data_IF_597125364215
#
_entry.id   IF_597125364215
#
_cell.length_a   1.000
_cell.length_b   1.000
_cell.length_c   1.000
_cell.angle_alpha   90.00
_cell.angle_beta   90.00
_cell.angle_gamma   90.00
#
_symmetry.space_group_name_H-M   'P 1'
#
loop_
_entity.id
_entity.type
_entity.pdbx_description
1 polymer ?
#
# COMPACT_ATOMS: atom_id res chain seq x y z
N UNK A 1 8.38 -20.05 25.64
CA UNK A 1 8.15 -21.09 24.44
C UNK A 1 9.12 -21.20 22.94
N UNK A 2 9.39 -22.18 22.61
CA UNK A 2 9.82 -21.90 20.95
C UNK A 2 9.48 -22.66 19.98
N UNK A 3 9.00 -22.03 18.44
CA UNK A 3 8.71 -22.66 17.91
C UNK A 3 9.38 -22.71 16.47
N UNK A 4 9.62 -23.53 16.50
CA UNK A 4 10.82 -23.91 15.35
C UNK A 4 10.85 -25.37 14.22
N UNK A 5 11.29 -25.21 13.02
CA UNK A 5 11.31 -26.49 12.31
C UNK A 5 11.87 -27.51 13.37
N UNK A 6 11.40 -28.94 12.31
CA UNK A 6 12.45 -29.92 13.37
C UNK A 6 13.35 -29.93 12.15
N UNK A 7 14.35 -31.04 13.00
CA UNK A 7 16.06 -30.64 12.67
C UNK A 7 16.13 -31.00 10.69
N UNK A 8 16.44 -29.98 10.23
CA UNK A 8 16.75 -30.42 8.68
C UNK A 8 15.73 -30.38 7.87
N UNK A 9 14.16 -30.01 8.65
CA UNK A 9 13.21 -30.05 7.89
C UNK A 9 13.02 -28.64 7.73
N UNK A 10 12.49 -28.40 6.06
CA UNK A 10 11.97 -26.90 6.11
C UNK A 10 10.34 -26.63 7.03
N UNK A 11 9.92 -26.02 7.08
CA UNK A 11 8.79 -25.83 7.60
C UNK A 11 7.86 -24.43 7.48
N UNK A 12 6.60 -24.46 6.69
CA UNK A 12 6.65 -23.10 6.14
C UNK A 12 4.98 -22.64 7.06
N UNK A 13 4.95 -21.22 7.11
CA UNK A 13 3.93 -20.76 7.73
C UNK A 13 3.16 -20.13 6.39
N UNK A 14 2.16 -20.12 5.75
CA UNK A 14 1.68 -19.23 4.66
C UNK A 14 0.33 -18.72 5.27
N UNK A 15 0.14 -17.84 4.80
CA UNK A 15 -1.03 -17.02 4.92
C UNK A 15 -2.15 -17.42 3.46
N UNK A 16 -1.71 -18.19 2.75
CA UNK A 16 -2.14 -18.68 1.74
C UNK A 16 -3.54 -19.86 1.80
N UNK A 17 -4.96 -19.40 0.90
CA UNK A 17 -5.82 -20.17 1.16
C UNK A 17 -6.22 -21.23 -0.42
N UNK A 18 -6.01 -22.46 -0.54
CA UNK A 18 -5.85 -22.98 -1.84
C UNK A 18 -7.39 -23.03 -2.68
N UNK A 19 -7.32 -22.35 -3.85
CA UNK A 19 -8.48 -22.36 -4.57
C UNK A 19 -8.45 -23.12 -5.54
N UNK A 20 -9.85 -24.24 -4.97
CA UNK A 20 -10.10 -25.46 -5.55
C UNK A 20 -10.99 -25.02 -6.90
N UNK A 21 -10.52 -24.91 -8.14
CA UNK A 21 -11.12 -24.28 -9.13
C UNK A 21 -11.15 -25.45 -10.60
N UNK A 22 -12.57 -25.36 -11.30
CA UNK A 22 -13.03 -26.00 -12.44
C UNK A 22 -12.89 -25.38 -13.25
N UNK A 23 -11.39 -24.93 -13.98
CA UNK A 23 -11.26 -23.72 -14.74
C UNK A 23 -11.93 -23.96 -16.52
N UNK A 24 -12.63 -23.17 -16.92
CA UNK A 24 -13.48 -22.98 -17.92
C UNK A 24 -12.51 -21.76 -18.99
N UNK A 25 -12.66 -22.16 -20.37
CA UNK A 25 -11.87 -20.97 -21.63
C UNK A 25 -12.99 -19.85 -21.39
N UNK A 26 -12.92 -18.91 -20.63
CA UNK A 26 -13.57 -17.32 -21.31
C UNK A 26 -13.80 -16.83 -22.32
N UNK A 27 -11.95 -16.42 -22.52
CA UNK A 27 -11.95 -15.80 -24.37
C UNK A 27 -10.58 -16.27 -24.96
N UNK A 28 -10.69 -17.16 -25.90
CA UNK A 28 -9.30 -17.07 -26.97
C UNK A 28 -9.48 -16.09 -28.12
N UNK A 29 -8.24 -15.90 -28.39
CA UNK A 29 -8.03 -14.81 -29.49
C UNK A 29 -6.68 -15.32 -30.10
N UNK A 30 -6.38 -14.61 -31.83
CA UNK A 30 -5.19 -14.94 -32.43
C UNK A 30 -4.20 -14.51 -32.02
N UNK A 31 -4.22 -13.56 -30.85
CA UNK A 31 -3.10 -13.21 -30.25
C UNK A 31 -2.56 -13.90 -29.03
N UNK A 32 -3.18 -15.13 -28.91
CA UNK A 32 -3.28 -16.31 -27.40
C UNK A 32 -3.48 -15.58 -26.71
N UNK A 33 -4.33 -14.35 -26.01
CA UNK A 33 -5.10 -14.53 -25.05
C UNK A 33 -5.81 -15.63 -24.59
N UNK A 34 -4.97 -15.95 -23.49
CA UNK A 34 -5.89 -17.57 -23.02
C UNK A 34 -6.45 -16.90 -21.44
N UNK A 35 -7.44 -16.28 -21.71
CA UNK A 35 -8.38 -16.28 -20.51
C UNK A 35 -9.33 -17.66 -20.27
N UNK A 36 -8.90 -18.30 -18.78
CA UNK A 36 -9.67 -18.80 -18.40
C UNK A 36 -10.70 -18.35 -16.58
N UNK A 37 -11.36 -18.93 -16.70
CA UNK A 37 -12.76 -18.08 -15.56
C UNK A 37 -12.93 -19.37 -14.72
N UNK A 38 -12.77 -19.30 -13.48
CA UNK A 38 -13.73 -20.14 -12.38
C UNK A 38 -14.49 -19.65 -11.29
N UNK A 39 -15.30 -20.00 -11.17
CA UNK A 39 -16.59 -19.42 -9.49
C UNK A 39 -15.67 -20.29 -8.84
N UNK A 40 -16.01 -19.11 -7.85
CA UNK A 40 -14.96 -19.36 -6.63
C UNK A 40 -16.36 -19.30 -5.32
N UNK A 41 -16.47 -19.78 -4.33
CA UNK A 41 -17.54 -19.33 -3.06
C UNK A 41 -16.90 -19.25 -1.72
N UNK A 42 -17.32 -18.56 -0.89
CA UNK A 42 -16.86 -17.94 0.45
C UNK A 42 -15.76 -17.55 0.39
N UNK A 43 -14.85 -16.77 -0.41
CA UNK A 43 -13.51 -16.10 -0.11
C UNK A 43 -12.98 -15.31 -1.23
N UNK A 44 -12.54 -13.92 -0.33
CA UNK A 44 -12.69 -13.02 -1.69
C UNK A 44 -10.76 -12.93 -2.12
N UNK A 45 -10.66 -12.27 -3.20
CA UNK A 45 -9.00 -12.33 -3.31
C UNK A 45 -8.10 -11.28 -3.56
N UNK A 46 -7.78 -11.59 -2.47
CA UNK A 46 -6.92 -10.00 -2.02
C UNK A 46 -5.50 -9.89 -2.97
N UNK A 47 -5.01 -11.22 -2.98
CA UNK A 47 -3.82 -11.37 -3.67
C UNK A 47 -4.26 -12.74 -4.46
N UNK A 48 -2.93 -13.64 -5.24
CA UNK A 48 -2.81 -14.58 -5.66
C UNK A 48 -1.49 -15.18 -5.96
N UNK A 49 -1.32 -16.62 -5.77
CA UNK A 49 -0.54 -17.30 -5.90
C UNK A 49 -0.46 -18.32 -7.04
N UNK A 50 0.20 -18.27 -8.06
CA UNK A 50 0.26 -19.66 -8.53
C UNK A 50 1.67 -20.32 -8.68
N UNK A 51 1.66 -21.83 -8.40
CA UNK A 51 2.28 -22.86 -8.51
C UNK A 51 3.91 -22.20 -7.18
N UNK A 52 3.16 -21.51 -6.01
CA UNK A 52 3.79 -20.55 -5.16
C UNK A 52 4.38 -19.22 -5.92
N UNK A 53 4.37 -18.60 -7.20
CA UNK A 53 4.68 -17.38 -7.49
C UNK A 53 3.83 -16.40 -7.29
N UNK A 54 4.14 -15.28 -7.44
CA UNK A 54 3.08 -14.35 -7.11
C UNK A 54 2.43 -14.10 -8.62
N UNK A 55 1.24 -14.56 -8.61
CA UNK A 55 0.56 -13.60 -10.37
C UNK A 55 0.22 -12.33 -10.10
N UNK A 56 0.10 -11.61 -11.55
CA UNK A 56 0.15 -10.34 -11.52
C UNK A 56 -1.10 -9.78 -11.39
N UNK A 57 -1.27 -8.52 -10.88
CA UNK A 57 -3.16 -8.31 -11.32
C UNK A 57 -2.88 -7.53 -11.95
N UNK A 58 -4.03 -7.84 -12.65
CA UNK A 58 -4.24 -7.35 -14.26
C UNK A 58 -4.07 -5.59 -14.54
N UNK A 59 -3.27 -5.16 -14.70
CA UNK A 59 -2.35 -3.63 -15.07
C UNK A 59 -1.87 -3.28 -16.13
N UNK A 60 -1.94 -1.64 -16.28
CA UNK A 60 -1.25 -1.27 -17.77
C UNK A 60 -0.45 0.17 -16.88
N UNK A 61 0.97 -0.41 -17.54
CA UNK A 61 1.44 -1.10 -18.34
C UNK A 61 1.84 -2.32 -17.77
N UNK A 62 1.54 -3.16 -18.31
CA UNK A 62 2.05 -4.89 -18.13
C UNK A 62 3.34 -4.95 -17.81
N UNK A 63 3.83 -5.16 -16.66
CA UNK A 63 4.83 -5.22 -16.06
C UNK A 63 4.83 -5.84 -14.95
N UNK A 64 5.79 -6.90 -14.74
CA UNK A 64 6.16 -7.74 -13.53
C UNK A 64 6.79 -6.93 -12.08
N UNK A 65 5.76 -6.55 -11.10
CA UNK A 65 6.82 -5.91 -9.93
C UNK A 65 7.72 -6.08 -9.45
N UNK A 66 8.03 -7.60 -9.22
CA UNK A 66 8.93 -8.48 -8.23
C UNK A 66 10.64 -8.29 -9.47
N UNK A 67 10.31 -8.05 -10.59
CA UNK A 67 11.56 -8.08 -11.48
C UNK A 67 11.83 -6.70 -12.22
N UNK A 68 10.50 -5.99 -12.32
CA UNK A 68 10.60 -4.80 -13.03
C UNK A 68 10.26 -3.19 -12.56
N UNK A 69 9.90 -3.50 -11.00
CA UNK A 69 9.51 -2.77 -9.84
C UNK A 69 7.84 -1.67 -10.56
N UNK A 70 8.63 -0.63 -10.60
CA UNK A 70 7.31 0.06 -10.85
C UNK A 70 6.75 -0.05 -12.68
N UNK A 71 7.44 -0.08 -13.08
CA UNK A 71 7.07 -1.07 -14.86
C UNK A 71 6.33 -0.04 -15.14
N UNK A 72 6.32 1.74 -15.05
CA UNK A 72 5.41 2.63 -16.00
C UNK A 72 6.19 4.12 -15.58
N UNK A 73 5.69 4.66 -17.41
CA UNK A 73 6.02 6.18 -17.50
C UNK A 73 5.19 7.01 -17.83
N UNK A 74 3.95 6.21 -17.56
CA UNK A 74 2.83 7.09 -17.85
C UNK A 74 2.28 8.23 -17.16
N UNK A 75 1.92 9.86 -17.74
CA UNK A 75 1.80 10.90 -17.30
C UNK A 75 0.71 11.02 -17.04
N UNK A 76 -0.11 11.91 -16.07
CA UNK A 76 -1.28 12.56 -15.95
C UNK A 76 -0.84 13.13 -16.98
N UNK A 77 -2.37 13.88 -18.04
CA UNK A 77 -3.11 15.20 -18.27
C UNK A 77 -2.64 15.96 -16.94
N UNK A 78 -3.21 16.00 -16.07
CA UNK A 78 -3.45 16.92 -15.39
C UNK A 78 -3.86 16.20 -13.91
N UNK A 79 -3.42 16.21 -12.43
CA UNK A 79 -3.39 15.97 -11.00
C UNK A 79 -4.69 16.91 -11.04
N UNK A 80 -6.02 16.71 -10.39
CA UNK A 80 -7.13 17.58 -9.69
C UNK A 80 -6.78 17.68 -8.40
N UNK A 81 -6.84 19.06 -8.07
CA UNK A 81 -6.59 19.95 -6.94
C UNK A 81 -7.42 18.85 -5.81
N UNK A 82 -6.59 18.81 -4.33
CA UNK A 82 -7.51 18.45 -3.56
C UNK A 82 -8.75 18.90 -2.98
N UNK A 83 -9.73 18.31 -2.76
CA UNK A 83 -11.11 18.74 -2.46
C UNK A 83 -11.24 19.48 -0.69
N UNK A 84 -11.74 20.10 -0.34
CA UNK A 84 -11.94 20.69 0.64
C UNK A 84 -12.24 20.04 1.86
N UNK A 85 -11.78 19.50 3.03
CA UNK A 85 -11.57 20.74 3.68
C UNK A 85 -10.10 20.36 3.62
N UNK A 86 -9.47 21.75 3.38
CA UNK A 86 -7.99 22.11 3.41
C UNK A 86 -6.95 22.61 4.73
N UNK A 87 -8.25 22.46 5.68
CA UNK A 87 -7.62 22.86 7.22
C UNK A 87 -8.10 21.94 7.79
N UNK A 88 -7.22 21.45 8.94
CA UNK A 88 -7.64 20.86 9.96
C UNK A 88 -9.30 21.18 10.75
N UNK A 89 -9.78 20.32 11.02
CA UNK A 89 -11.18 20.53 11.76
C UNK A 89 -11.00 20.94 13.29
N UNK A 90 -9.80 20.66 13.70
CA UNK A 90 -9.09 20.78 15.04
C UNK A 90 -7.66 21.24 15.52
N UNK A 91 -6.99 21.93 16.20
CA UNK A 91 -5.65 21.96 16.38
C UNK A 91 -5.25 21.91 17.70
N UNK A 92 -4.27 20.78 17.99
CA UNK A 92 -3.82 20.73 19.25
C UNK A 92 -2.26 21.35 19.74
N UNK A 93 -2.66 22.31 20.07
CA UNK A 93 -1.17 22.73 20.67
C UNK A 93 -0.36 22.31 21.77
N UNK A 94 0.16 21.23 22.42
CA UNK A 94 0.39 21.43 23.54
C UNK A 94 1.44 22.11 24.11
N UNK A 95 0.65 22.52 25.09
CA UNK A 95 1.63 23.92 26.45
C UNK A 95 3.07 23.06 26.44
N UNK A 96 3.40 21.92 27.14
CA UNK A 96 4.47 20.63 26.95
C UNK A 96 3.97 19.39 27.53
N UNK A 97 5.36 18.55 27.47
CA UNK A 97 6.83 18.78 26.83
C UNK A 97 7.23 18.09 25.45
N UNK A 98 8.30 18.49 24.60
CA UNK A 98 8.93 18.73 23.86
C UNK A 98 8.60 19.68 22.83
N UNK A 99 8.38 20.68 23.15
CA UNK A 99 9.41 21.46 22.17
C UNK A 99 10.75 21.51 22.89
N UNK A 100 11.60 21.64 21.25
CA UNK A 100 12.93 21.45 21.38
C UNK A 100 12.87 23.12 21.43
N UNK A 101 13.13 23.54 22.04
CA UNK A 101 13.13 24.93 22.13
C UNK A 101 14.63 25.59 22.57
N UNK A 102 15.58 24.45 22.33
CA UNK A 102 16.66 24.82 20.94
C UNK A 102 16.40 25.74 19.92
N UNK A 103 16.43 27.53 20.64
CA UNK A 103 16.91 28.34 19.49
C UNK A 103 17.73 27.72 18.67
N UNK A 104 18.26 28.69 17.48
CA UNK A 104 19.22 28.04 16.57
C UNK A 104 20.65 28.06 16.81
N UNK A 105 21.17 27.45 17.51
CA UNK A 105 22.91 27.44 18.13
C UNK A 105 23.51 27.57 17.11
N UNK A 106 23.58 28.77 17.25
CA UNK A 106 24.98 29.60 15.90
C UNK A 106 25.76 29.15 16.91
N UNK A 107 26.21 27.69 16.50
CA UNK A 107 27.39 27.05 17.41
C UNK A 107 28.39 27.64 16.04
N UNK A 108 29.66 28.72 16.27
CA UNK A 108 30.73 28.92 15.78
C UNK A 108 31.61 28.09 15.95
N UNK A 109 31.86 26.95 15.13
CA UNK A 109 32.95 26.55 15.22
C UNK A 109 34.07 26.64 14.13
N UNK A 110 35.05 27.44 14.45
CA UNK A 110 35.94 27.93 13.53
C UNK A 110 35.92 29.46 12.71
N UNK A 111 35.10 29.75 12.77
CA UNK A 111 34.49 31.49 12.09
C UNK A 111 33.53 31.11 11.09
N UNK A 112 32.75 30.01 10.88
CA UNK A 112 32.00 30.01 9.88
C UNK A 112 30.70 30.01 10.37
N UNK A 113 29.36 30.65 10.22
CA UNK A 113 28.48 30.26 10.22
C UNK A 113 27.57 28.69 9.92
N UNK A 114 27.55 27.79 10.86
CA UNK A 114 26.70 26.36 10.55
C UNK A 114 25.68 26.48 10.45
N UNK A 115 24.49 27.07 9.91
CA UNK A 115 23.26 27.16 10.45
C UNK A 115 22.38 25.62 10.44
N UNK A 116 22.66 25.25 11.85
CA UNK A 116 22.26 24.09 11.99
C UNK A 116 20.70 24.15 12.34
N UNK A 117 19.69 23.89 11.18
CA UNK A 117 18.10 23.74 11.23
C UNK A 117 17.38 22.88 11.93
N UNK A 118 17.05 23.06 13.12
CA UNK A 118 16.16 21.83 13.78
C UNK A 118 14.75 22.36 13.14
N UNK A 119 13.89 21.38 11.89
CA UNK A 119 12.77 21.63 11.11
C UNK A 119 11.29 21.86 11.87
N UNK A 120 11.64 21.75 13.06
CA UNK A 120 10.46 20.98 13.73
C UNK A 120 10.06 22.18 15.01
N UNK A 121 9.76 23.33 15.38
CA UNK A 121 10.24 24.51 15.84
C UNK A 121 8.80 24.26 16.86
N UNK A 122 7.51 24.17 16.45
CA UNK A 122 6.04 23.52 17.19
C UNK A 122 5.73 22.76 16.35
N UNK A 123 5.36 21.53 17.64
CA UNK A 123 4.55 20.29 17.28
C UNK A 123 3.16 20.46 17.79
N UNK A 124 2.64 21.64 16.66
CA UNK A 124 1.08 21.34 16.47
C UNK A 124 0.68 20.47 16.06
N UNK A 125 -0.49 19.65 16.01
CA UNK A 125 -0.80 18.45 15.60
C UNK A 125 -2.88 19.04 14.92
N UNK A 126 -2.65 18.87 13.72
CA UNK A 126 -3.86 18.95 13.47
C UNK A 126 -4.83 17.47 13.82
N UNK A 127 -5.99 17.67 14.03
CA UNK A 127 -7.23 16.97 13.35
C UNK A 127 -8.02 16.98 12.82
N UNK A 128 -8.26 15.99 11.97
CA UNK A 128 -9.59 15.56 10.95
C UNK A 128 -8.93 16.64 9.74
N UNK A 129 -9.76 17.26 9.02
CA UNK A 129 -9.76 18.02 8.15
C UNK A 129 -8.80 17.28 6.69
N UNK A 130 -7.78 18.09 6.08
CA UNK A 130 -7.26 16.83 4.97
C UNK A 130 -7.09 15.46 5.34
N UNK A 131 -6.63 15.40 6.27
CA UNK A 131 -6.44 14.41 7.14
C UNK A 131 -6.92 12.98 7.92
N UNK A 132 -8.32 13.58 7.38
CA UNK A 132 -9.66 12.14 7.67
C UNK A 132 -9.32 10.96 7.58
N UNK A 133 -8.70 10.67 6.21
CA UNK A 133 -7.96 8.98 5.73
C UNK A 133 -6.82 8.44 6.82
N UNK A 134 -6.64 9.39 7.76
CA UNK A 134 -5.35 8.87 8.23
C UNK A 134 -6.39 7.82 9.86
N UNK A 135 -5.72 6.69 10.50
CA UNK A 135 -6.28 6.58 11.92
C UNK A 135 -5.06 6.39 12.80
N UNK A 136 -5.30 7.10 14.04
CA UNK A 136 -6.00 7.61 14.00
C UNK A 136 -6.24 9.50 12.74
N UNK A 137 -6.98 10.02 12.72
CA UNK A 137 -7.34 11.32 11.78
C UNK A 137 -6.46 12.30 12.15
N UNK A 138 -5.06 12.37 12.39
CA UNK A 138 -4.29 13.29 13.20
C UNK A 138 -2.99 13.12 13.41
N UNK A 139 -2.53 14.20 13.15
CA UNK A 139 -0.55 14.21 13.36
C UNK A 139 0.02 15.98 12.79
N UNK A 140 1.31 15.59 12.22
CA UNK A 140 1.85 16.95 12.77
C UNK A 140 1.50 17.26 11.39
N UNK A 141 1.60 16.89 10.18
CA UNK A 141 1.39 17.38 8.99
C UNK A 141 -0.23 18.24 8.38
N UNK A 142 -0.88 17.51 9.43
CA UNK A 142 -2.86 18.14 9.20
C UNK A 142 -2.30 19.43 9.91
N UNK A 143 -1.43 20.02 10.37
CA UNK A 143 -1.33 21.12 11.63
C UNK A 143 -2.08 22.21 9.97
N UNK A 144 -2.63 22.98 10.67
CA UNK A 144 -2.65 24.65 9.45
C UNK A 144 -1.67 25.26 8.87
N UNK A 145 -0.04 25.01 9.99
CA UNK A 145 0.87 25.86 9.65
C UNK A 145 2.28 24.75 9.75
N UNK A 146 2.32 23.37 9.37
CA UNK A 146 3.40 22.62 9.75
C UNK A 146 4.71 23.51 9.17
N UNK A 147 6.06 23.23 10.03
CA UNK A 147 6.74 23.72 9.53
C UNK A 147 8.21 22.95 9.22
N UNK A 148 9.19 22.73 8.58
CA UNK A 148 10.20 22.53 8.00
C UNK A 148 10.17 22.55 6.70
N UNK A 149 11.54 21.74 5.65
CA UNK A 149 11.50 21.89 4.26
C UNK A 149 10.71 21.90 3.94
N UNK A 150 9.99 22.93 2.96
CA UNK A 150 8.80 22.80 1.92
C UNK A 150 7.45 22.46 2.58
N UNK A 151 7.59 22.45 3.68
CA UNK A 151 6.29 22.28 4.94
C UNK A 151 5.05 22.93 4.16
N UNK A 152 3.81 22.10 4.15
CA UNK A 152 2.80 22.18 3.74
C UNK A 152 1.59 21.35 4.15
N UNK A 153 0.50 21.99 4.99
CA UNK A 153 -0.57 21.08 5.14
C UNK A 153 -1.32 20.15 4.30
N UNK A 154 -0.88 18.80 4.80
CA UNK A 154 -1.19 17.05 4.03
C UNK A 154 -2.47 17.19 3.36
N UNK A 155 -2.06 17.20 1.92
CA UNK A 155 -3.08 17.47 0.58
C UNK A 155 -2.45 16.24 0.04
N UNK A 156 -3.44 16.03 -0.83
CA UNK A 156 -2.97 14.79 -2.42
C UNK A 156 -4.85 15.25 -3.28
N UNK A 157 -3.87 14.44 -4.13
CA UNK A 157 -5.07 14.70 -5.35
C UNK A 157 -6.44 13.81 -5.05
N UNK A 158 -7.37 14.89 -5.45
CA UNK A 158 -8.73 13.88 -5.43
C UNK A 158 -8.81 13.45 -6.79
N UNK A 159 -8.42 13.18 -7.73
CA UNK A 159 -8.38 12.84 -9.06
C UNK A 159 -7.63 12.75 -9.90
N UNK A 160 -7.79 12.80 -11.21
CA UNK A 160 -6.57 13.00 -12.34
C UNK A 160 -7.30 12.85 -13.82
N UNK A 161 -6.76 14.01 -14.63
CA UNK A 161 -7.08 13.41 -16.26
C UNK A 161 -5.71 12.76 -16.75
N UNK A 162 -6.16 12.40 -17.95
CA UNK A 162 -5.02 11.70 -18.74
C UNK A 162 -5.71 11.67 -20.54
N UNK A 163 -4.74 11.67 -21.30
CA UNK A 163 -5.27 11.57 -22.56
C UNK A 163 -5.96 9.80 -22.63
N UNK A 164 -6.97 10.16 -23.25
CA UNK A 164 -7.56 8.66 -23.50
C UNK A 164 -6.46 7.35 -24.40
N UNK A 165 -5.61 8.10 -25.37
CA UNK A 165 -4.75 7.59 -26.07
C UNK A 165 -3.45 6.87 -25.24
N UNK A 166 -3.10 7.19 -24.44
CA UNK A 166 -2.15 7.02 -23.25
C UNK A 166 -2.90 5.24 -22.72
N UNK A 167 -3.88 4.93 -22.45
CA UNK A 167 -4.50 3.90 -22.00
C UNK A 167 -5.09 3.10 -22.99
N UNK A 168 -4.74 1.99 -23.14
CA UNK A 168 -5.19 1.09 -24.54
C UNK A 168 -6.71 1.23 -24.45
N UNK A 169 -7.20 0.49 -23.34
CA UNK A 169 -8.87 0.49 -23.06
C UNK A 169 -9.56 1.50 -22.81
N UNK A 170 -9.27 2.71 -22.99
CA UNK A 170 -9.94 3.88 -22.10
C UNK A 170 -10.61 3.89 -23.78
N UNK A 171 -12.13 4.76 -23.61
CA UNK A 171 -12.76 4.44 -22.03
C UNK A 171 -13.21 2.86 -21.47
N UNK A 172 -12.72 2.64 -20.47
CA UNK A 172 -13.21 1.84 -19.84
C UNK A 172 -14.69 1.43 -19.81
N UNK A 173 -15.33 0.33 -20.22
CA UNK A 173 -16.61 0.03 -19.08
C UNK A 173 -17.33 -0.26 -18.24
N UNK A 174 -16.01 -0.49 -16.82
CA UNK A 174 -16.25 -1.03 -15.70
C UNK A 174 -14.93 -0.38 -14.84
N UNK A 175 -14.70 0.63 -14.33
CA UNK A 175 -14.05 1.02 -13.13
C UNK A 175 -13.87 0.35 -11.75
N UNK A 176 -14.71 -0.23 -11.20
CA UNK A 176 -15.32 0.08 -10.32
C UNK A 176 -14.35 -1.49 -9.87
N UNK A 177 -13.84 -1.14 -8.73
CA UNK A 177 -12.24 -1.61 -7.61
C UNK A 177 -11.51 -1.59 -8.41
N UNK A 178 -10.73 -0.43 -9.45
CA UNK A 178 -9.82 -0.04 -10.25
C UNK A 178 -8.91 0.87 -9.13
N UNK A 179 -7.78 0.60 -9.45
CA UNK A 179 -6.32 1.31 -8.48
C UNK A 179 -5.93 2.20 -9.21
N UNK A 180 -5.57 3.20 -9.25
CA UNK A 180 -4.58 4.22 -9.84
C UNK A 180 -3.55 3.97 -8.57
N UNK A 181 -1.85 3.92 -8.93
CA UNK A 181 -0.72 3.65 -8.31
C UNK A 181 0.23 4.95 -9.02
N UNK A 182 0.52 5.79 -8.29
CA UNK A 182 1.33 6.84 -8.27
C UNK A 182 2.42 6.77 -7.89
N UNK A 183 3.57 7.60 -8.49
CA UNK A 183 4.70 7.77 -7.91
C UNK A 183 4.36 9.57 -6.88
N UNK A 184 4.64 9.74 -5.68
CA UNK A 184 4.63 11.23 -5.25
C UNK A 184 5.59 12.07 -6.07
N UNK A 185 5.94 12.78 -6.52
CA UNK A 185 6.73 13.88 -6.87
C UNK A 185 8.04 14.01 -6.29
N UNK A 186 9.20 13.82 -6.55
CA UNK A 186 10.26 13.43 -6.03
C UNK A 186 10.62 12.24 -5.43
N UNK A 187 9.52 10.84 -6.21
CA UNK A 187 9.94 9.56 -5.76
C UNK A 187 9.98 8.37 -4.26
N UNK A 188 10.23 9.57 -3.61
CA UNK A 188 10.65 8.85 -2.11
C UNK A 188 9.55 8.14 -1.26
N UNK A 189 8.24 8.27 -2.11
CA UNK A 189 6.70 7.63 -1.65
C UNK A 189 6.06 7.65 -3.01
N UNK A 190 5.24 6.93 -2.78
CA UNK A 190 4.04 6.22 -3.68
C UNK A 190 2.88 5.81 -3.32
N UNK A 191 1.91 6.51 -3.84
CA UNK A 191 0.55 6.52 -3.35
C UNK A 191 -0.55 5.24 -4.39
N UNK A 192 -1.35 5.00 -3.81
CA UNK A 192 -2.49 3.99 -4.76
C UNK A 192 -3.99 5.09 -4.03
N UNK A 193 -4.78 4.89 -4.90
CA UNK A 193 -5.68 5.50 -4.73
C UNK A 193 -6.98 4.62 -5.09
N UNK A 194 -7.94 4.57 -4.51
CA UNK A 194 -9.32 3.83 -4.97
C UNK A 194 -10.18 4.25 -6.05
N UNK A 195 -10.40 4.81 -7.79
CA UNK A 195 -11.25 5.10 -8.47
C UNK A 195 -12.67 4.70 -8.02
N UNK A 196 -13.36 6.05 -7.86
CA UNK A 196 -14.74 6.33 -7.80
C UNK A 196 -15.12 5.88 -8.82
N UNK A 197 -16.09 4.78 -9.41
CA UNK A 197 -16.80 4.27 -10.55
C UNK A 197 -18.11 5.55 -10.42
N UNK A 198 -18.35 6.14 -9.60
CA UNK A 198 -19.77 6.65 -9.68
C UNK A 198 -19.47 8.48 -10.09
N UNK A 199 -17.91 8.57 -9.93
CA UNK A 199 -17.70 10.32 -10.39
C UNK A 199 -16.97 9.91 -11.71
N UNK A 200 -15.75 9.17 -11.91
CA UNK A 200 -15.16 8.95 -12.88
C UNK A 200 -15.85 8.87 -14.33
N UNK A 201 -15.25 9.35 -15.25
CA UNK A 201 -15.69 9.82 -16.87
C UNK A 201 -14.39 9.07 -17.65
N UNK A 202 -14.92 9.45 -19.02
CA UNK A 202 -13.52 9.33 -20.17
C UNK A 202 -12.89 10.45 -19.88
N UNK A 203 -11.44 9.80 -20.10
CA UNK A 203 -10.01 10.87 -19.46
C UNK A 203 -10.22 11.31 -18.12
N UNK A 204 -11.06 10.79 -17.43
CA UNK A 204 -11.09 10.98 -16.06
C UNK A 204 -10.96 10.07 -15.06
N UNK A 205 -10.11 9.86 -13.98
CA UNK A 205 -10.08 9.45 -12.53
C UNK A 205 -10.35 10.11 -11.44
N UNK A 206 -11.89 10.25 -10.74
CA UNK A 206 -11.94 10.57 -9.44
C UNK A 206 -11.54 9.60 -8.44
N UNK A 207 -10.75 10.06 -7.29
CA UNK A 207 -10.56 9.15 -6.30
C UNK A 207 -11.30 9.21 -5.14
N UNK A 208 -11.94 7.48 -4.51
CA UNK A 208 -12.64 7.58 -3.29
C UNK A 208 -11.80 7.39 -2.20
N UNK A 209 -10.97 6.81 -1.92
CA UNK A 209 -10.38 6.47 -1.00
C UNK A 209 -8.40 6.41 -1.34
N UNK A 210 -7.05 6.79 -0.45
CA UNK A 210 -6.19 6.62 -1.15
C UNK A 210 -5.03 7.78 -0.81
N UNK A 211 -3.87 7.88 -1.36
CA UNK A 211 -2.85 8.72 -0.69
C UNK A 211 -2.38 8.68 0.64
N UNK A 212 -2.63 8.13 1.55
CA UNK A 212 -2.22 8.54 2.98
C UNK A 212 -1.08 7.28 3.45
N UNK A 213 -0.52 6.57 1.65
CA UNK A 213 0.75 5.66 2.40
C UNK A 213 2.04 6.81 2.69
N UNK A 214 2.23 7.90 2.91
CA UNK A 214 2.99 8.84 3.15
C UNK A 214 2.31 9.59 4.28
N UNK A 215 2.77 10.48 4.96
CA UNK A 215 2.34 11.77 5.66
C UNK A 215 2.29 12.83 5.58
N UNK A 216 3.00 13.30 4.14
CA UNK A 216 3.17 14.62 3.61
C UNK A 216 2.50 14.98 2.56
N UNK A 217 1.89 14.02 1.60
CA UNK A 217 0.90 14.83 0.64
C UNK A 217 1.99 15.17 -0.84
N UNK A 218 0.95 15.96 -1.81
CA UNK A 218 1.51 16.58 -2.58
C UNK A 218 -0.33 16.90 -3.62
N UNK A 219 0.07 18.37 -4.09
CA UNK A 219 -1.30 18.51 -4.80
C UNK A 219 -1.19 17.37 -6.14
N UNK A 220 -0.03 16.98 -6.81
CA UNK A 220 0.16 16.59 -7.93
C UNK A 220 0.67 15.31 -7.35
N UNK A 221 0.31 14.28 -8.43
CA UNK A 221 1.56 12.63 -8.54
C UNK A 221 2.53 12.73 -9.67
N UNK A 222 3.47 12.02 -9.91
CA UNK A 222 4.06 11.90 -10.80
C UNK A 222 3.92 10.72 -12.00
N UNK A 223 4.57 9.71 -12.14
CA UNK A 223 4.43 8.46 -13.42
C UNK A 223 3.05 7.35 -12.66
N UNK A 224 2.47 7.13 -13.25
CA UNK A 224 1.25 6.27 -12.82
C UNK A 224 0.94 5.02 -13.49
N UNK A 225 0.35 3.80 -12.85
CA UNK A 225 -0.31 2.99 -13.76
C UNK A 225 -1.89 2.79 -13.62
N UNK A 226 -2.35 1.84 -13.72
CA UNK A 226 -3.76 1.41 -13.57
C UNK A 226 -3.67 -0.23 -13.43
N UNK A 227 -4.46 -0.52 -12.08
CA UNK A 227 -4.48 -2.15 -11.73
C UNK A 227 -6.00 -1.94 -11.10
N UNK A 228 -6.43 -3.72 -11.38
CA UNK A 228 -7.93 -4.07 -11.20
C UNK A 228 -9.34 -4.12 -11.96
N UNK A 229 -8.35 -3.30 -13.62
CA UNK A 229 -9.43 -3.41 -14.43
C UNK A 229 -9.15 -4.65 -15.17
N UNK A 230 -10.84 -5.14 -15.53
CA UNK A 230 -11.03 -6.34 -16.01
C UNK A 230 -10.33 -6.14 -17.31
N UNK A 231 -10.72 -5.33 -18.28
CA UNK A 231 -9.75 -4.37 -20.00
C UNK A 231 -8.70 -4.79 -19.61
N UNK A 232 -7.92 -4.78 -18.53
CA UNK A 232 -6.22 -4.86 -18.59
C UNK A 232 -5.37 -6.32 -18.10
N UNK A 233 -7.01 -7.23 -17.72
CA UNK A 233 -6.27 -8.75 -18.28
C UNK A 233 -5.73 -8.82 -19.86
N UNK A 234 -4.67 -8.50 -19.73
CA UNK A 234 -3.89 -9.04 -21.23
C UNK A 234 -3.10 -8.96 -21.40
N UNK A 235 -2.19 -9.98 -20.10
CA UNK A 235 -0.84 -10.16 -20.38
C UNK A 235 -0.51 -11.83 -19.66
N UNK A 236 0.06 -12.69 -20.07
CA UNK A 236 0.48 -13.71 -19.35
C UNK A 236 0.70 -13.85 -17.79
N UNK A 237 0.26 -14.33 -16.55
CA UNK A 237 0.51 -14.35 -15.41
C UNK A 237 -0.26 -13.19 -14.60
N UNK A 238 -1.46 -12.95 -15.51
CA UNK A 238 -2.09 -12.17 -15.16
C UNK A 238 -3.56 -12.47 -14.46
N UNK A 239 -3.90 -12.16 -13.49
CA UNK A 239 -5.33 -12.22 -13.14
C UNK A 239 -6.16 -11.21 -12.56
N UNK A 240 -7.70 -11.41 -12.38
CA UNK A 240 -8.50 -10.56 -12.03
C UNK A 240 -9.60 -11.26 -11.09
N UNK A 241 -10.38 -10.29 -9.93
CA UNK A 241 -11.08 -11.01 -9.48
C UNK A 241 -12.46 -10.13 -9.40
N UNK A 242 -13.32 -10.75 -9.97
CA UNK A 242 -14.73 -9.75 -9.99
C UNK A 242 -15.46 -10.72 -8.59
N UNK A 243 -15.55 -9.51 -7.68
CA UNK A 243 -16.19 -9.78 -6.61
C UNK A 243 -17.83 -9.53 -6.66
N UNK A 244 -18.21 -9.49 -7.47
CA UNK A 244 -19.62 -9.41 -7.36
C UNK A 244 -20.20 -10.32 -8.23
N UNK A 245 -19.52 -11.11 -9.20
CA UNK A 245 -20.18 -12.66 -9.65
C UNK A 245 -19.27 -13.39 -9.04
N UNK A 246 -18.23 -13.52 -7.97
CA UNK A 246 -17.38 -14.63 -7.60
C UNK A 246 -16.59 -15.05 -8.43
N UNK A 247 -16.69 -14.73 -9.02
CA UNK A 247 -15.44 -15.32 -10.34
C UNK A 247 -14.04 -14.52 -10.92
N UNK A 248 -13.12 -15.69 -10.41
CA UNK A 248 -11.76 -15.44 -10.57
C UNK A 248 -11.31 -15.85 -12.35
N UNK A 249 -10.54 -14.69 -12.80
CA UNK A 249 -10.56 -14.51 -14.35
C UNK A 249 -8.66 -14.56 -13.97
N UNK A 250 -8.30 -15.64 -14.72
CA UNK A 250 -6.92 -15.86 -14.96
C UNK A 250 -6.22 -16.00 -16.76
N UNK A 251 -5.35 -14.88 -16.75
CA UNK A 251 -4.80 -15.30 -18.21
C UNK A 251 -3.59 -16.46 -18.09
N UNK A 252 -3.58 -17.73 -18.79
CA UNK A 252 -2.51 -18.58 -18.71
C UNK A 252 -1.57 -18.51 -20.01
N UNK A 253 -0.37 -18.28 -19.75
CA UNK A 253 0.53 -18.32 -20.74
C UNK A 253 0.80 -19.81 -21.73
N UNK A 254 0.30 -20.80 -20.91
CA UNK A 254 0.34 -21.97 -21.79
C UNK A 254 -0.86 -22.19 -22.79
N UNK A 255 -1.03 -23.70 -23.60
CA UNK A 255 -1.99 -23.42 -24.36
C UNK A 255 -2.93 -24.55 -23.74
N UNK A 256 -4.34 -24.62 -22.94
CA UNK A 256 -5.48 -25.38 -22.74
C UNK A 256 -5.31 -24.71 -21.00
N UNK A 257 -6.48 -25.34 -20.10
CA UNK A 257 -6.77 -24.75 -19.21
C UNK A 257 -5.81 -25.15 -17.90
N UNK A 258 -5.16 -24.11 -16.99
CA UNK A 258 -4.43 -24.53 -16.16
C UNK A 258 -4.65 -25.44 -15.11
N UNK A 259 -5.18 -26.54 -15.39
CA UNK A 259 -5.52 -27.70 -14.67
C UNK A 259 -4.80 -28.50 -13.59
N UNK A 260 -3.23 -27.95 -13.59
CA UNK A 260 -2.47 -28.67 -12.88
C UNK A 260 -1.78 -27.76 -12.17
N UNK A 261 -2.09 -26.65 -11.98
CA UNK A 261 -1.34 -25.54 -11.64
C UNK A 261 -2.33 -25.47 -9.92
N UNK A 262 -1.45 -25.03 -8.90
CA UNK A 262 -1.72 -24.80 -7.41
C UNK A 262 -2.23 -23.09 -7.33
N UNK A 263 -3.23 -22.77 -7.30
CA UNK A 263 -3.85 -21.37 -7.20
C UNK A 263 -4.22 -20.93 -5.36
N UNK A 264 -3.39 -19.73 -4.87
CA UNK A 264 -3.30 -19.90 -3.44
C UNK A 264 -4.03 -18.53 -3.24
N UNK A 265 -5.21 -17.73 -2.81
CA UNK A 265 -5.57 -16.59 -2.52
C UNK A 265 -4.93 -15.88 -1.03
N UNK A 266 -4.28 -15.00 -1.54
CA UNK A 266 -3.44 -14.43 0.05
C UNK A 266 -4.42 -13.32 0.65
N UNK A 267 -5.04 -13.71 1.63
CA UNK A 267 -5.89 -13.03 2.61
C UNK A 267 -5.46 -12.23 3.83
N UNK A 268 -4.89 -13.61 4.76
CA UNK A 268 -3.98 -13.29 5.97
C UNK A 268 -3.40 -12.75 5.87
N UNK A 269 -2.98 -11.44 6.93
CA UNK A 269 -2.44 -9.93 7.35
C UNK A 269 -1.12 -10.72 8.05
N UNK A 270 -1.65 -11.52 9.01
CA UNK A 270 -0.68 -11.77 10.22
C UNK A 270 -0.88 -13.28 10.27
N UNK A 271 0.36 -13.97 10.19
CA UNK A 271 0.73 -15.06 11.05
C UNK A 271 1.03 -15.46 12.40
N UNK A 272 1.42 -14.33 13.35
CA UNK A 272 1.73 -15.08 14.30
C UNK A 272 1.45 -13.44 15.37
N UNK A 273 0.37 -13.64 16.16
CA UNK A 273 0.12 -11.97 17.01
C UNK A 273 0.61 -12.42 18.58
N UNK A 274 1.52 -11.89 19.15
CA UNK A 274 2.39 -12.00 19.98
C UNK A 274 1.65 -10.84 20.70
N UNK A 275 0.96 -10.38 21.44
CA UNK A 275 0.11 -9.18 21.94
C UNK A 275 0.12 -9.21 23.43
N UNK A 276 0.92 -8.30 24.82
CA UNK A 276 0.82 -8.21 25.66
C UNK A 276 0.09 -6.87 26.55
N UNK A 277 0.35 -6.18 27.16
CA UNK A 277 0.67 -5.03 27.91
C UNK A 277 1.53 -4.12 28.74
N UNK A 278 1.70 -3.69 28.78
CA UNK A 278 2.38 -2.80 29.88
C UNK A 278 2.59 -3.97 30.94
N UNK A 279 1.84 -4.05 31.69
CA UNK A 279 1.32 -4.78 33.13
C UNK A 279 2.09 -6.23 32.44
N UNK A 280 1.85 -6.95 31.71
CA UNK A 280 1.91 -8.38 31.52
C UNK A 280 2.39 -8.57 30.12
N UNK A 281 3.64 -7.97 29.86
CA UNK A 281 4.06 -8.12 28.63
C UNK A 281 4.51 -9.80 28.33
N UNK A 282 4.56 -9.70 26.68
CA UNK A 282 4.81 -11.33 26.52
C UNK A 282 6.56 -11.30 26.35
N UNK A 283 7.13 -12.84 27.27
CA UNK A 283 8.39 -13.10 27.45
C UNK A 283 8.71 -14.22 27.34
N UNK A 284 10.12 -14.75 26.82
CA UNK A 284 10.44 -15.97 26.77
C UNK A 284 10.01 -16.45 25.35
N UNK A 285 9.69 -15.94 24.33
CA UNK A 285 9.03 -16.77 23.07
C UNK A 285 9.82 -16.45 22.43
N UNK A 286 10.13 -17.86 21.01
CA UNK A 286 11.62 -17.63 20.35
C UNK A 286 10.74 -18.18 18.88
N UNK A 287 11.02 -17.58 17.78
CA UNK A 287 10.38 -18.59 16.85
C UNK A 287 11.43 -18.02 15.82
N UNK A 288 12.15 -19.37 15.33
CA UNK A 288 13.00 -19.66 14.92
C UNK A 288 12.92 -20.68 13.38
N UNK A 289 13.85 -20.78 12.42
CA UNK A 289 13.75 -21.74 11.35
C UNK A 289 12.77 -22.20 10.60
N UNK A 290 11.57 -20.93 10.41
CA UNK A 290 10.01 -21.11 9.59
C UNK A 290 10.69 -20.33 8.29
N UNK A 291 10.00 -20.87 7.50
CA UNK A 291 9.55 -19.49 6.29
C UNK A 291 8.29 -19.00 6.37
N UNK A 292 7.96 -17.85 6.70
CA UNK A 292 7.01 -16.98 6.69
C UNK A 292 6.42 -16.35 5.35
N UNK A 293 5.17 -16.68 4.58
CA UNK A 293 4.99 -16.46 2.96
C UNK A 293 3.44 -16.08 2.75
N UNK A 294 2.99 -15.34 1.88
CA UNK A 294 1.81 -15.31 1.34
C UNK A 294 0.85 -14.33 2.38
N UNK A 295 1.11 -13.63 3.13
CA UNK A 295 0.76 -12.58 3.68
C UNK A 295 -0.38 -11.99 2.40
N UNK A 296 -1.63 -11.18 2.77
CA UNK A 296 -1.97 -10.14 2.07
C UNK A 296 -1.38 -9.06 2.30
N UNK A 297 -1.04 -8.41 0.83
CA UNK A 297 -0.53 -7.10 1.27
C UNK A 297 -1.68 -5.89 1.20
N UNK A 298 -1.45 -4.48 2.11
CA UNK A 298 -2.29 -3.77 2.96
C UNK A 298 -1.33 -2.58 3.32
N UNK A 299 -1.36 -2.04 1.65
CA UNK A 299 -1.35 -0.72 1.04
C UNK A 299 -2.46 0.39 1.37
N UNK A 300 -3.43 -0.22 0.96
CA UNK A 300 -4.64 0.41 1.41
C UNK A 300 -5.32 0.25 2.96
N UNK A 301 -5.14 -0.69 3.84
CA UNK A 301 -5.56 -0.39 5.16
C UNK A 301 -5.05 0.75 5.77
N UNK A 302 -5.67 1.13 6.59
CA UNK A 302 -5.50 2.13 8.09
C UNK A 302 -3.93 2.39 8.27
N UNK A 303 -3.85 3.84 8.32
CA UNK A 303 -2.47 4.10 8.14
C UNK A 303 -2.61 5.30 8.84
N UNK A 304 -1.14 5.42 9.63
CA UNK A 304 -1.56 6.63 11.00
C UNK A 304 0.23 7.34 10.48
N UNK A 305 -0.07 8.47 11.23
CA UNK A 305 1.13 9.36 11.55
C UNK A 305 2.00 9.17 12.63
N UNK A 306 2.70 8.69 12.72
CA UNK A 306 3.54 8.36 14.71
C UNK A 306 4.38 9.49 14.75
N UNK A 307 4.67 9.80 14.00
CA UNK A 307 6.20 11.21 14.22
C UNK A 307 5.22 12.57 13.47
N UNK A 308 6.61 13.54 13.66
CA UNK A 308 6.50 14.32 12.76
C UNK A 308 7.44 14.35 11.17
N UNK A 309 7.76 13.08 11.13
CA UNK A 309 8.25 12.86 9.62
C UNK A 309 7.75 12.45 8.56
N UNK A 310 7.95 12.15 7.80
CA UNK A 310 7.17 12.10 6.22
C UNK A 310 6.25 10.97 6.20
N UNK A 311 6.63 9.89 6.88
CA UNK A 311 6.08 8.36 6.85
C UNK A 311 4.83 8.30 7.46
N UNK A 312 4.20 7.68 6.86
CA UNK A 312 2.85 7.28 7.36
C UNK A 312 2.97 5.66 7.61
N UNK A 313 2.28 4.97 8.43
CA UNK A 313 2.73 3.95 8.99
C UNK A 313 1.39 3.00 9.20
N UNK A 314 1.13 1.66 8.43
CA UNK A 314 0.36 0.68 8.85
C UNK A 314 1.07 0.18 10.23
N UNK A 315 0.43 -0.05 11.59
CA UNK A 315 0.62 -1.10 12.51
C UNK A 315 0.54 -2.40 12.29
N UNK A 316 0.93 -3.10 11.16
CA UNK A 316 1.11 -4.64 10.80
C UNK A 316 2.33 -5.09 10.39
N UNK A 317 2.12 -6.40 10.65
CA UNK A 317 3.17 -7.28 9.86
C UNK A 317 2.88 -8.36 9.83
N UNK A 318 3.61 -9.46 8.68
CA UNK A 318 3.42 -10.94 8.77
C UNK A 318 3.88 -11.38 10.64
N UNK A 319 4.66 -10.77 11.33
CA UNK A 319 5.22 -11.09 12.46
C UNK A 319 4.06 -9.87 13.07
N UNK A 320 3.21 -9.71 14.29
CA UNK A 320 2.49 -8.25 14.77
C UNK A 320 3.00 -8.88 16.60
N UNK A 321 3.59 -7.66 16.45
CA UNK A 321 4.28 -7.67 17.97
C UNK A 321 4.20 -6.32 18.98
N UNK A 322 3.30 -6.85 20.33
CA UNK A 322 2.90 -5.52 21.25
C UNK A 322 3.46 -5.75 22.32
N UNK A 323 4.17 -5.35 22.93
CA UNK A 323 4.61 -5.30 24.60
C UNK A 323 4.90 -6.55 25.14
N UNK A 324 6.03 -6.04 24.69
CA UNK A 324 7.18 -7.47 24.52
C UNK A 324 8.26 -7.22 25.76
N UNK A 325 8.53 -8.07 26.88
CA UNK A 325 9.64 -7.87 27.49
C UNK A 325 11.02 -8.53 26.49
N UNK A 326 12.05 -7.95 26.25
CA UNK A 326 13.43 -8.24 25.56
C UNK A 326 14.30 -8.55 26.61
N UNK A 327 14.81 -9.91 26.84
CA UNK A 327 16.12 -10.14 27.85
C UNK A 327 16.81 -9.56 27.05
N UNK A 328 17.74 -8.93 28.17
CA UNK A 328 19.18 -8.46 28.14
C UNK A 328 20.15 -9.62 26.75
N UNK A 329 20.86 -9.32 25.79
CA UNK A 329 21.55 -9.70 25.30
C UNK A 329 22.64 -10.95 25.58
N UNK A 330 22.40 -12.13 25.77
CA UNK A 330 23.39 -12.46 26.45
C UNK A 330 24.36 -12.61 25.76
N UNK A 331 25.60 -11.73 25.91
CA UNK A 331 26.75 -11.63 25.15
C UNK A 331 27.37 -13.24 25.07
N UNK A 332 27.46 -13.60 24.19
CA UNK A 332 28.24 -15.06 23.71
C UNK A 332 29.74 -14.49 23.86
N UNK A 333 29.91 -15.34 25.43
CA UNK A 333 31.23 -15.28 26.16
C UNK A 333 31.76 -16.66 25.26
#
# INVERSE_FOLDING_TARGET
MVITNYNGELAQVSGGTPIECTWKLYKQNSNNLNIYQCSISGISIMGLRVNGTRAIRARYPNANPETQGFGSTLQAKSWLSPSPPYLPSYQFNPYYPIRNDTFCCCNKIGGTELLTFFFFFEKKKGMGGPCANFTPPAGYWCSSNPQGGGATTYRIPYGMTYNTSILPHSPYHNVNGGVVQAWRPGHWASWMFTIDSTKSKSGEFIFSRGGFQDARGNNAGDEFYVENLFEELDAPSEWFFNSSANTLYYYNNRTGAPTFDEFEATNLKVLFSLVGNMSYPVANMTIRGLTLRDTQYTYMDNHGMPSGGDWALQRTGAIYLKALKISPFSTMS
#
